data_IF_402587270402
#
_entry.id   IF_402587270402
#
_cell.length_a   1.000
_cell.length_b   1.000
_cell.length_c   1.000
_cell.angle_alpha   90.00
_cell.angle_beta   90.00
_cell.angle_gamma   90.00
#
_symmetry.space_group_name_H-M   'P 1'
#
loop_
_entity.id
_entity.type
_entity.pdbx_description
1 polymer ?
#
# COMPACT_ATOMS: atom_id res chain seq x y z
N UNK A 1 -11.02 21.12 -4.89
CA UNK A 1 -10.22 20.82 -3.50
C UNK A 1 -9.61 19.20 -4.09
N UNK A 2 -8.63 19.58 -3.49
CA UNK A 2 -7.23 18.72 -4.43
C UNK A 2 -6.33 18.14 -2.85
N UNK A 3 -6.55 16.32 -2.92
CA UNK A 3 -6.03 15.93 -1.73
C UNK A 3 -5.38 15.06 -2.31
N UNK A 4 -4.01 14.39 -1.47
CA UNK A 4 -3.07 13.55 -1.63
C UNK A 4 -3.54 11.96 -1.06
N UNK A 5 -3.91 11.05 -2.14
CA UNK A 5 -3.57 9.30 -1.42
C UNK A 5 -2.40 8.93 -1.39
N UNK A 6 -2.39 8.00 -0.73
CA UNK A 6 -1.47 7.14 -0.04
C UNK A 6 -2.07 5.89 0.47
N UNK A 7 -0.55 4.93 -0.21
CA UNK A 7 -0.71 3.49 -0.05
C UNK A 7 -0.21 2.87 1.72
N UNK A 8 -1.22 3.57 2.42
CA UNK A 8 -1.21 3.73 3.97
C UNK A 8 -0.17 4.40 4.48
N UNK A 9 0.95 4.86 4.04
CA UNK A 9 1.29 6.00 4.22
C UNK A 9 1.89 5.95 5.54
N UNK A 10 2.57 4.85 5.89
CA UNK A 10 2.76 4.87 7.48
C UNK A 10 3.51 6.20 8.16
N UNK A 11 4.72 6.52 7.69
CA UNK A 11 5.81 7.15 7.57
C UNK A 11 5.07 8.55 7.34
N UNK A 12 4.44 9.21 6.77
CA UNK A 12 4.06 10.28 5.96
C UNK A 12 2.81 10.69 6.91
N UNK A 13 2.09 9.32 7.34
CA UNK A 13 0.48 9.63 7.80
C UNK A 13 0.99 10.05 9.34
N UNK A 14 2.01 9.35 9.91
CA UNK A 14 3.21 9.79 11.08
C UNK A 14 3.57 10.99 11.78
N UNK A 15 4.23 11.82 10.19
CA UNK A 15 4.33 12.76 10.45
C UNK A 15 3.45 13.97 10.84
N UNK A 16 2.67 13.99 9.39
CA UNK A 16 1.68 14.63 9.07
C UNK A 16 0.79 14.26 9.50
N UNK A 17 0.17 14.08 10.96
CA UNK A 17 -1.14 13.99 11.34
C UNK A 17 -2.03 14.90 11.12
N UNK A 18 -1.30 16.22 11.35
CA UNK A 18 -2.62 17.51 11.56
C UNK A 18 -3.03 17.57 9.81
N UNK A 19 -3.00 16.82 8.73
CA UNK A 19 -3.20 17.19 7.44
C UNK A 19 -4.11 15.43 7.26
N UNK A 20 -4.48 14.92 8.41
CA UNK A 20 -4.61 13.29 8.13
C UNK A 20 -6.82 13.95 8.19
N UNK A 21 -7.66 13.51 6.99
CA UNK A 21 -9.04 13.99 7.76
C UNK A 21 -9.33 13.33 8.39
N UNK A 22 -10.24 13.83 9.75
CA UNK A 22 -10.59 12.99 11.16
C UNK A 22 -11.53 12.06 10.42
N UNK A 23 -11.04 11.28 9.87
CA UNK A 23 -11.76 10.11 10.22
C UNK A 23 -11.40 9.36 11.51
N UNK A 24 -12.52 8.39 12.08
CA UNK A 24 -12.85 8.32 13.67
C UNK A 24 -11.42 6.53 13.81
N UNK A 25 -10.57 6.94 13.89
CA UNK A 25 -9.34 6.13 14.31
C UNK A 25 -8.93 5.95 15.42
N UNK A 26 -9.50 4.52 15.76
CA UNK A 26 -9.62 3.85 16.96
C UNK A 26 -7.97 3.90 17.32
N UNK A 27 -7.84 4.16 18.72
CA UNK A 27 -6.40 4.92 19.52
C UNK A 27 -5.25 3.27 19.14
N UNK A 28 -4.67 2.97 18.43
CA UNK A 28 -3.30 2.23 19.05
C UNK A 28 -2.30 2.75 18.46
N UNK A 29 -1.79 3.42 19.58
CA UNK A 29 -0.51 4.07 19.82
C UNK A 29 0.42 2.72 20.30
N UNK A 30 1.32 2.64 19.43
CA UNK A 30 2.51 2.24 19.38
C UNK A 30 3.63 3.03 20.17
N UNK A 31 4.15 3.17 20.92
CA UNK A 31 5.06 4.42 21.40
C UNK A 31 6.32 3.50 21.24
N UNK A 32 7.55 4.14 20.34
CA UNK A 32 8.53 3.61 19.78
C UNK A 32 9.45 4.65 20.07
N UNK A 33 10.73 4.62 20.81
CA UNK A 33 12.05 4.91 20.80
C UNK A 33 12.82 6.51 20.41
N UNK A 34 13.11 7.21 21.75
CA UNK A 34 13.29 8.16 22.04
C UNK A 34 14.97 8.22 22.10
N UNK A 35 14.87 8.50 20.46
CA UNK A 35 16.37 9.19 19.58
C UNK A 35 16.03 10.45 20.22
N UNK A 36 17.24 10.77 20.93
CA UNK A 36 17.47 12.50 21.28
C UNK A 36 17.97 13.16 19.95
N UNK A 37 17.08 13.81 18.79
CA UNK A 37 17.45 14.81 17.84
C UNK A 37 17.29 16.31 18.46
N UNK A 38 18.57 16.58 18.02
CA UNK A 38 19.07 17.81 18.31
C UNK A 38 18.37 18.65 17.44
N UNK A 39 17.17 19.22 17.97
CA UNK A 39 16.00 20.10 17.30
C UNK A 39 16.32 21.68 17.47
N UNK A 40 16.75 21.47 16.24
CA UNK A 40 17.05 23.21 15.42
C UNK A 40 16.04 23.74 15.36
N UNK A 41 15.45 24.62 15.85
CA UNK A 41 14.23 25.56 15.85
C UNK A 41 14.14 26.16 14.65
N UNK A 42 13.50 25.12 13.32
CA UNK A 42 12.75 25.32 12.07
C UNK A 42 12.34 26.83 11.85
N UNK A 43 11.33 27.59 12.86
CA UNK A 43 10.65 28.39 12.96
C UNK A 43 12.24 30.11 12.46
N UNK A 44 13.10 29.37 13.86
CA UNK A 44 13.93 30.49 13.18
C UNK A 44 14.51 30.78 12.02
N UNK A 45 15.26 29.31 11.44
CA UNK A 45 15.38 29.12 10.35
C UNK A 45 14.56 30.11 8.96
N UNK A 46 13.33 29.45 8.83
CA UNK A 46 12.52 29.92 8.16
C UNK A 46 11.90 31.37 8.40
N UNK A 47 11.89 32.12 9.23
CA UNK A 47 12.23 33.80 10.04
C UNK A 47 13.00 34.39 9.11
N UNK A 48 14.25 33.72 9.46
CA UNK A 48 14.97 34.54 8.92
C UNK A 48 15.24 34.77 7.43
N UNK A 49 14.61 33.49 6.69
CA UNK A 49 14.33 33.69 5.09
C UNK A 49 13.09 34.81 4.44
N UNK A 50 12.11 34.88 5.58
CA UNK A 50 10.97 35.95 5.28
C UNK A 50 11.16 37.39 5.11
N UNK A 51 11.32 37.43 3.75
CA UNK A 51 11.06 38.80 3.57
C UNK A 51 9.49 39.05 3.56
N UNK A 52 8.95 40.44 3.86
CA UNK A 52 7.33 40.40 4.64
C UNK A 52 6.80 40.47 3.64
N UNK A 53 6.35 40.21 2.33
CA UNK A 53 5.68 39.66 1.29
C UNK A 53 5.09 38.09 1.35
N UNK A 54 5.85 37.22 2.44
CA UNK A 54 5.65 35.60 1.96
C UNK A 54 4.39 34.90 3.46
N UNK A 55 3.92 35.46 3.64
CA UNK A 55 2.24 34.96 4.57
C UNK A 55 1.72 34.68 3.11
N UNK A 56 1.64 35.00 1.77
CA UNK A 56 0.61 34.08 0.87
C UNK A 56 1.73 32.81 0.21
N UNK A 57 2.89 32.11 0.79
CA UNK A 57 3.74 31.19 0.53
C UNK A 57 3.90 30.51 1.27
N UNK A 58 2.70 30.02 2.47
CA UNK A 58 2.81 29.05 3.43
C UNK A 58 2.39 27.87 2.54
N UNK A 59 3.11 27.19 2.00
CA UNK A 59 3.08 25.71 1.42
C UNK A 59 2.09 24.90 2.55
N UNK A 60 0.68 24.84 2.00
CA UNK A 60 0.03 23.91 2.90
C UNK A 60 -0.19 22.81 2.26
N UNK A 61 0.16 21.68 3.01
CA UNK A 61 0.07 20.40 2.28
C UNK A 61 -1.25 20.02 2.14
N UNK A 62 -2.02 19.65 0.91
CA UNK A 62 -3.35 19.17 0.94
C UNK A 62 -3.95 17.91 2.20
N UNK A 63 -4.93 17.89 2.13
CA UNK A 63 -5.58 16.53 3.05
C UNK A 63 -5.35 15.40 2.28
N UNK A 64 -4.50 14.25 3.51
CA UNK A 64 -4.14 12.91 2.69
C UNK A 64 -5.27 12.28 3.31
N UNK A 65 -5.82 11.38 2.19
CA UNK A 65 -6.45 9.78 2.28
C UNK A 65 -5.50 8.34 2.00
N UNK A 66 -6.19 8.19 2.95
CA UNK A 66 -5.50 6.50 2.71
C UNK A 66 -6.12 5.70 1.64
N UNK A 67 -5.20 4.91 0.51
CA UNK A 67 -6.13 4.21 -0.43
C UNK A 67 -6.58 3.07 -0.18
N UNK A 68 -8.35 3.50 -0.31
CA UNK A 68 -8.83 1.86 0.17
C UNK A 68 -8.33 0.55 -0.50
N UNK A 69 -8.43 1.11 -1.78
CA UNK A 69 -7.75 -0.21 -2.28
C UNK A 69 -6.55 -1.34 -2.19
N UNK A 70 -5.99 -0.13 -1.42
CA UNK A 70 -4.66 -1.05 -0.82
C UNK A 70 -4.90 -1.66 0.61
N UNK A 71 -6.08 -0.85 1.25
CA UNK A 71 -5.74 -1.48 2.64
C UNK A 71 -6.67 -2.87 2.36
N UNK A 72 -7.73 -3.08 1.60
CA UNK A 72 -8.34 -4.33 0.52
C UNK A 72 -7.21 -5.21 0.92
N UNK A 73 -6.09 -4.75 -0.34
CA UNK A 73 -5.35 -5.83 -0.35
C UNK A 73 -4.41 -6.00 1.26
N UNK A 74 -4.24 -5.53 1.57
CA UNK A 74 -3.29 -5.63 2.78
C UNK A 74 -4.09 -6.54 3.45
N UNK A 75 -5.57 -6.85 3.72
CA UNK A 75 -6.74 -7.53 4.74
C UNK A 75 -6.82 -8.35 3.61
N UNK A 76 -6.68 -8.67 2.82
CA UNK A 76 -7.09 -9.84 1.72
C UNK A 76 -5.78 -10.68 2.15
N UNK A 77 -4.16 -10.05 2.13
CA UNK A 77 -3.00 -11.32 2.04
C UNK A 77 -2.51 -11.42 3.34
N UNK A 78 -2.70 -10.46 4.05
CA UNK A 78 -2.23 -10.56 5.38
C UNK A 78 -3.13 -11.77 6.53
N UNK A 79 -4.39 -11.86 6.12
CA UNK A 79 -4.99 -12.51 6.36
C UNK A 79 -4.94 -14.01 6.19
N UNK A 80 -4.72 -14.02 5.06
CA UNK A 80 -4.45 -15.25 4.11
C UNK A 80 -2.89 -15.74 4.33
N UNK A 81 -1.71 -15.09 4.54
CA UNK A 81 -0.42 -15.53 4.88
C UNK A 81 -0.63 -15.63 6.55
N UNK A 82 -1.10 -14.67 7.21
CA UNK A 82 -0.73 -15.28 8.84
C UNK A 82 -1.89 -16.97 8.79
N UNK A 83 -2.83 -16.80 8.36
CA UNK A 83 -3.46 -18.21 8.45
C UNK A 83 -2.79 -19.54 7.70
N UNK A 84 -2.07 -19.41 7.03
CA UNK A 84 -1.15 -19.86 6.11
C UNK A 84 0.12 -20.50 7.04
N UNK A 85 0.62 -19.74 7.71
CA UNK A 85 1.56 -19.56 8.71
C UNK A 85 1.08 -20.44 10.14
N UNK A 86 0.07 -19.96 10.45
CA UNK A 86 -0.59 -21.48 11.25
C UNK A 86 -1.06 -22.95 10.90
N UNK A 87 -0.93 -22.96 9.31
CA UNK A 87 -1.64 -24.26 8.80
C UNK A 87 -0.46 -24.42 7.97
N UNK A 88 0.64 -25.55 8.37
CA UNK A 88 1.56 -25.61 6.84
C UNK A 88 1.60 -26.31 6.26
N UNK A 89 0.59 -27.29 6.33
CA UNK A 89 0.13 -28.99 5.43
C UNK A 89 -1.12 -27.72 4.40
N UNK A 90 -1.63 -26.64 4.95
CA UNK A 90 -2.40 -26.17 4.15
C UNK A 90 -1.36 -25.15 2.99
N UNK A 91 -0.59 -24.93 3.80
CA UNK A 91 0.35 -23.87 3.41
C UNK A 91 0.57 -24.02 1.55
N UNK A 92 1.42 -25.80 1.91
CA UNK A 92 2.21 -26.71 1.10
C UNK A 92 1.45 -26.39 -0.35
N UNK A 93 0.18 -26.55 0.27
CA UNK A 93 -0.82 -27.27 -0.94
C UNK A 93 -1.23 -25.79 -1.54
N UNK A 94 -1.34 -24.92 -0.89
CA UNK A 94 -1.86 -23.43 -1.54
C UNK A 94 -0.62 -22.82 -2.36
N UNK A 95 1.06 -22.77 -1.78
CA UNK A 95 1.75 -22.30 -2.28
C UNK A 95 2.16 -23.52 -3.63
N UNK A 96 1.89 -24.71 -3.92
CA UNK A 96 1.86 -25.59 -5.04
C UNK A 96 0.80 -25.31 -6.46
N UNK A 97 -0.40 -24.75 -5.43
CA UNK A 97 -1.41 -24.76 -6.18
C UNK A 97 -1.09 -23.30 -6.86
N UNK A 98 -0.79 -22.42 -6.26
CA UNK A 98 -0.60 -21.04 -6.93
C UNK A 98 0.65 -20.97 -7.92
N UNK A 99 1.53 -21.69 -7.57
CA UNK A 99 2.64 -21.73 -8.16
C UNK A 99 2.39 -22.17 -9.77
N UNK A 100 1.51 -23.39 -9.83
CA UNK A 100 1.17 -23.79 -11.27
C UNK A 100 -0.08 -23.17 -11.45
N UNK A 101 -0.46 -22.35 -11.14
CA UNK A 101 -1.79 -21.29 -11.61
C UNK A 101 -0.96 -19.96 -12.14
N UNK A 102 0.30 -20.08 -11.42
CA UNK A 102 1.45 -18.48 -12.17
C UNK A 102 2.14 -18.95 -13.29
N UNK A 103 2.68 -20.35 -13.08
CA UNK A 103 3.38 -20.56 -15.04
C UNK A 103 2.10 -20.77 -16.02
N UNK A 104 0.82 -21.39 -15.60
CA UNK A 104 0.04 -21.60 -16.70
C UNK A 104 -0.32 -19.97 -17.01
N UNK A 105 -0.80 -18.81 -16.42
CA UNK A 105 -0.86 -17.20 -16.53
C UNK A 105 0.50 -17.16 -17.65
N UNK A 106 1.49 -16.92 -16.68
CA UNK A 106 2.78 -16.81 -17.61
C UNK A 106 2.92 -17.18 -19.11
N UNK A 107 2.46 -18.31 -19.12
CA UNK A 107 2.76 -18.83 -20.09
C UNK A 107 1.39 -18.53 -21.30
N UNK A 108 0.73 -18.21 -20.62
CA UNK A 108 -0.68 -18.27 -21.79
C UNK A 108 -0.78 -16.54 -22.10
N UNK A 109 -0.27 -15.74 -21.32
CA UNK A 109 0.19 -14.32 -20.99
C UNK A 109 1.37 -13.98 -22.26
N UNK A 110 2.05 -15.00 -22.02
CA UNK A 110 3.28 -14.93 -23.64
C UNK A 110 3.42 -15.68 -24.75
N UNK A 111 1.95 -16.03 -24.95
CA UNK A 111 1.97 -17.25 -26.19
C UNK A 111 0.50 -17.83 -26.71
N UNK A 112 -0.31 -16.98 -27.54
CA UNK A 112 -1.33 -16.83 -28.06
C UNK A 112 -1.49 -18.61 -28.51
N UNK A 113 -0.45 -19.67 -29.28
CA UNK A 113 -0.88 -20.89 -29.64
C UNK A 113 -0.82 -21.50 -28.18
N UNK A 114 -0.52 -21.36 -26.78
CA UNK A 114 -0.59 -21.75 -25.44
C UNK A 114 -2.13 -21.44 -25.06
N UNK A 115 -2.31 -20.24 -24.97
CA UNK A 115 -3.64 -19.79 -24.65
C UNK A 115 -4.28 -20.52 -25.34
N UNK A 116 -4.35 -20.72 -26.50
CA UNK A 116 -5.77 -21.44 -27.47
C UNK A 116 -5.57 -22.73 -27.00
N UNK A 117 -4.33 -23.29 -26.93
CA UNK A 117 -4.57 -25.00 -26.40
C UNK A 117 -5.21 -24.65 -24.93
N UNK A 118 -4.66 -24.16 -23.96
CA UNK A 118 -5.10 -23.89 -22.94
C UNK A 118 -6.42 -23.66 -22.98
N UNK A 119 -7.66 -23.20 -23.94
CA UNK A 119 -8.59 -22.91 -23.99
C UNK A 119 -9.61 -24.06 -24.55
N UNK A 120 -9.03 -24.99 -25.80
CA UNK A 120 -9.83 -26.24 -25.96
C UNK A 120 -9.46 -26.88 -24.96
N UNK A 121 -8.20 -27.33 -24.13
CA UNK A 121 -8.49 -28.47 -22.83
C UNK A 121 -8.86 -28.31 -22.07
N UNK A 122 -9.23 -26.86 -21.63
CA UNK A 122 -10.09 -26.09 -20.12
C UNK A 122 -11.84 -25.99 -20.69
N UNK A 123 -11.98 -25.85 -22.03
CA UNK A 123 -13.57 -25.58 -22.51
C UNK A 123 -13.68 -24.21 -22.61
N UNK A 124 -12.76 -23.07 -21.70
CA UNK A 124 -13.19 -21.77 -21.51
C UNK A 124 -11.77 -20.94 -21.99
N UNK A 125 -11.20 -19.87 -21.91
CA UNK A 125 -10.39 -18.85 -21.85
C UNK A 125 -10.02 -19.04 -20.51
N UNK A 126 -8.68 -19.02 -20.27
CA UNK A 126 -8.01 -18.19 -18.59
C UNK A 126 -7.99 -17.15 -18.60
N UNK A 127 -8.74 -16.73 -17.55
CA UNK A 127 -9.10 -15.04 -16.88
C UNK A 127 -7.50 -15.15 -16.46
N UNK A 128 -6.67 -14.25 -16.61
CA UNK A 128 -5.20 -13.89 -15.93
C UNK A 128 -5.38 -12.99 -14.94
N UNK A 129 -4.94 -12.77 -13.65
CA UNK A 129 -5.18 -11.92 -13.16
C UNK A 129 -4.58 -10.74 -13.20
N UNK A 130 -4.94 -9.40 -13.30
CA UNK A 130 -4.32 -8.61 -13.69
C UNK A 130 -3.02 -8.04 -12.45
N UNK A 131 -3.25 -8.47 -11.32
CA UNK A 131 -2.60 -8.02 -10.33
C UNK A 131 -2.04 -9.65 -9.14
N UNK A 132 -0.92 -10.07 -9.14
CA UNK A 132 -0.49 -11.29 -8.22
C UNK A 132 0.47 -10.66 -7.51
#
# INVERSE_FOLDING_TARGET
MTACVTDNGSNFVKAFKEHQQRQVESEEDEVDGDGEADFTDLHSVLAAARDDNARDRLCVLPPHHRCAAHTLNLIANNEVDNWLSSNVESKAVYCSATAKCSALWTKASRSTVASEFLEEVSGRKLIVPTVL
#
